data_IF_417824126627
#
_entry.id   IF_417824126627
#
_cell.length_a   1.000
_cell.length_b   1.000
_cell.length_c   1.000
_cell.angle_alpha   90.00
_cell.angle_beta   90.00
_cell.angle_gamma   90.00
#
_symmetry.space_group_name_H-M   'P 1'
#
loop_
_entity.id
_entity.type
_entity.pdbx_description
1 polymer ?
#
# COMPACT_ATOMS: atom_id res chain seq x y z
N UNK A 1 1.26 6.42 18.98
CA UNK A 1 0.37 5.03 17.42
C UNK A 1 0.78 5.87 16.06
N UNK A 2 0.96 5.10 15.18
CA UNK A 2 0.87 5.13 14.15
C UNK A 2 -0.25 5.75 13.92
N UNK A 3 -0.76 6.82 12.45
CA UNK A 3 -1.96 6.51 11.81
C UNK A 3 -2.43 5.51 10.97
N UNK A 4 -3.34 5.37 10.66
CA UNK A 4 -4.01 4.41 9.60
C UNK A 4 -2.91 4.62 8.12
N UNK A 5 -3.19 5.78 7.91
CA UNK A 5 -2.48 6.50 7.02
C UNK A 5 -0.56 6.48 7.06
N UNK A 6 -0.36 6.52 8.55
CA UNK A 6 1.23 6.52 8.19
C UNK A 6 1.31 4.52 7.89
N UNK A 7 0.26 3.58 8.74
CA UNK A 7 0.77 2.29 8.38
C UNK A 7 0.60 2.29 6.80
N UNK A 8 -0.15 2.42 5.80
CA UNK A 8 -0.55 2.51 4.45
C UNK A 8 0.98 2.96 3.77
N UNK A 9 1.06 4.32 4.10
CA UNK A 9 2.51 4.66 3.35
C UNK A 9 3.66 3.59 3.47
N UNK A 10 3.96 3.53 4.77
CA UNK A 10 5.46 2.40 5.20
C UNK A 10 4.69 1.09 4.62
N UNK A 11 3.87 0.37 4.54
CA UNK A 11 3.49 -0.32 3.41
C UNK A 11 3.67 -0.57 1.87
N UNK A 12 3.30 0.72 1.53
CA UNK A 12 3.28 0.95 0.42
C UNK A 12 5.15 0.71 -0.35
N UNK A 13 5.72 1.95 0.96
CA UNK A 13 7.62 1.20 0.92
C UNK A 13 7.47 0.44 0.97
N UNK A 14 7.11 -1.07 1.74
CA UNK A 14 7.66 -2.28 1.86
C UNK A 14 7.30 -2.54 0.24
N UNK A 15 6.46 -2.39 -0.56
CA UNK A 15 6.10 -2.57 -1.67
C UNK A 15 7.15 -1.83 -2.50
N UNK A 16 7.55 -0.74 -2.71
CA UNK A 16 8.27 -0.71 -3.72
C UNK A 16 9.72 -1.32 -3.61
N UNK A 17 10.39 -1.52 -2.43
CA UNK A 17 11.66 -2.37 -2.43
C UNK A 17 11.16 -3.91 -2.23
N UNK A 18 10.40 -4.20 -1.87
CA UNK A 18 10.29 -5.90 -2.19
C UNK A 18 10.00 -6.04 -3.52
N UNK A 19 9.59 -5.29 -4.41
CA UNK A 19 9.66 -5.12 -5.77
C UNK A 19 10.53 -4.48 -7.18
N UNK A 20 11.43 -3.98 -5.84
CA UNK A 20 12.69 -3.45 -6.83
C UNK A 20 11.88 -2.25 -7.55
N UNK A 21 10.72 -1.30 -7.43
CA UNK A 21 10.34 -0.84 -8.24
C UNK A 21 10.04 1.08 -7.66
N UNK A 22 10.46 1.90 -8.71
CA UNK A 22 10.88 3.47 -8.17
C UNK A 22 9.05 3.55 -7.94
N UNK A 23 8.70 5.17 -8.03
CA UNK A 23 6.80 5.36 -7.49
C UNK A 23 6.34 5.50 -9.30
N UNK A 24 7.32 5.66 -10.26
CA UNK A 24 6.70 6.08 -11.96
C UNK A 24 6.41 4.82 -12.36
N UNK A 25 7.59 3.72 -11.97
CA UNK A 25 6.89 2.18 -12.20
C UNK A 25 5.83 1.86 -11.44
N UNK A 26 5.41 2.01 -10.04
CA UNK A 26 4.12 1.70 -9.45
C UNK A 26 3.37 2.34 -10.51
N UNK A 27 3.37 3.75 -10.33
CA UNK A 27 2.28 4.09 -11.04
C UNK A 27 1.67 3.51 -12.60
N UNK A 28 2.56 3.45 -13.35
CA UNK A 28 2.79 2.30 -14.27
C UNK A 28 1.35 1.10 -14.41
N UNK A 29 2.04 0.13 -13.13
CA UNK A 29 1.62 -0.78 -12.59
C UNK A 29 0.20 -0.58 -12.78
N UNK A 30 -0.46 0.56 -11.71
CA UNK A 30 -1.13 0.60 -11.26
C UNK A 30 -2.49 1.56 -12.55
N UNK A 31 -1.73 1.44 -13.37
CA UNK A 31 -2.56 2.77 -14.12
C UNK A 31 -3.13 4.00 -13.55
N UNK A 32 -2.22 4.51 -12.94
CA UNK A 32 -1.96 5.81 -12.10
C UNK A 32 -1.23 7.14 -12.67
N UNK A 33 -1.69 8.04 -11.99
CA UNK A 33 -1.39 9.61 -12.59
C UNK A 33 0.29 9.31 -11.92
N UNK A 34 1.43 9.24 -11.84
CA UNK A 34 2.68 9.46 -11.14
C UNK A 34 2.78 10.33 -10.56
N UNK A 35 2.18 11.57 -10.67
CA UNK A 35 2.35 12.88 -9.96
C UNK A 35 1.84 12.97 -8.42
N UNK A 36 -0.18 12.40 -8.70
CA UNK A 36 -0.66 11.95 -7.60
C UNK A 36 -0.03 10.97 -6.69
N UNK A 37 0.45 9.79 -7.67
CA UNK A 37 0.88 8.17 -6.57
C UNK A 37 2.67 9.28 -5.93
N UNK A 38 3.15 10.07 -6.59
CA UNK A 38 4.46 10.92 -5.96
C UNK A 38 3.84 11.70 -4.65
N UNK A 39 2.70 12.36 -4.55
CA UNK A 39 2.13 13.12 -3.69
C UNK A 39 1.92 12.60 -2.27
N UNK A 40 1.75 10.94 -2.80
CA UNK A 40 1.20 10.23 -1.43
C UNK A 40 2.05 9.24 -1.19
N UNK A 41 3.25 8.99 -1.92
CA UNK A 41 4.61 8.14 -1.34
C UNK A 41 5.86 8.51 -1.21
N UNK A 42 6.06 10.11 -1.61
CA UNK A 42 6.86 10.83 -0.97
C UNK A 42 7.41 11.02 0.23
N UNK A 43 8.70 10.88 0.40
CA UNK A 43 9.19 11.40 2.20
C UNK A 43 8.45 11.58 2.90
N UNK A 44 7.65 12.94 2.01
CA UNK A 44 6.92 14.07 2.80
C UNK A 44 5.67 13.96 2.19
N UNK A 45 4.71 12.94 2.43
CA UNK A 45 3.18 12.77 1.84
C UNK A 45 2.52 14.18 1.82
N UNK A 46 2.07 14.77 1.09
CA UNK A 46 0.99 15.97 0.96
C UNK A 46 -0.41 14.96 0.66
N UNK A 47 -0.67 14.24 0.30
CA UNK A 47 -1.71 13.47 0.01
C UNK A 47 -1.63 11.96 0.75
N UNK A 48 -3.25 11.44 1.29
CA UNK A 48 -3.42 10.18 1.92
C UNK A 48 -3.89 9.21 0.42
N UNK A 49 -3.23 7.80 0.93
CA UNK A 49 -3.82 6.77 0.20
C UNK A 49 -5.30 6.32 0.20
N UNK A 50 -6.29 6.38 -0.81
CA UNK A 50 -7.78 6.49 -0.52
C UNK A 50 -8.05 4.89 -0.17
N UNK A 51 -8.91 4.36 0.04
CA UNK A 51 -8.92 2.66 0.11
C UNK A 51 -9.37 2.40 -1.25
N UNK A 52 -9.78 2.71 -2.52
CA UNK A 52 -9.33 2.33 -3.53
C UNK A 52 -8.14 1.92 -3.74
N UNK A 53 -7.00 2.99 -4.12
CA UNK A 53 -6.15 2.68 -4.09
C UNK A 53 -5.05 1.98 -3.31
N UNK A 54 -5.33 1.51 -1.94
CA UNK A 54 -5.11 0.74 -1.38
C UNK A 54 -5.61 -0.46 -1.67
N UNK A 55 -6.83 -0.82 -1.92
CA UNK A 55 -7.40 -2.02 -2.43
C UNK A 55 -6.79 -2.56 -3.50
N UNK A 56 -6.34 -1.93 -4.85
CA UNK A 56 -5.66 -1.95 -6.39
C UNK A 56 -4.24 -1.99 -6.00
N UNK A 57 -3.45 -1.56 -5.02
CA UNK A 57 -2.48 -1.55 -4.70
C UNK A 57 -2.17 -3.26 -3.69
N UNK A 58 -2.86 -3.66 -2.63
CA UNK A 58 -3.20 -5.25 -2.53
C UNK A 58 -3.40 -6.09 -3.68
N UNK A 59 -4.19 -6.16 -4.55
CA UNK A 59 -4.33 -6.68 -6.02
C UNK A 59 -3.55 -6.47 -6.81
N UNK A 60 -2.73 -6.21 -7.14
CA UNK A 60 -1.74 -5.83 -8.08
C UNK A 60 -0.48 -6.29 -7.68
N UNK A 61 0.15 -6.38 -6.25
CA UNK A 61 1.03 -6.76 -6.17
C UNK A 61 1.00 -7.62 -5.21
N UNK A 62 -0.13 -9.08 -4.95
CA UNK A 62 -0.94 -10.28 -4.71
C UNK A 62 -0.86 -10.07 -3.01
N UNK A 63 -0.99 -9.11 -2.14
CA UNK A 63 -1.16 -8.57 -0.71
C UNK A 63 -2.40 -9.44 -0.42
N UNK A 64 -2.56 -10.11 0.95
CA UNK A 64 -4.27 -10.38 0.86
C UNK A 64 -4.87 -8.94 1.59
N UNK A 65 -6.54 -8.84 1.04
CA UNK A 65 -6.94 -7.91 1.31
C UNK A 65 -6.75 -6.98 2.73
N UNK A 66 -7.02 -5.59 2.72
CA UNK A 66 -6.59 -4.98 4.25
C UNK A 66 -5.03 -5.15 5.12
N UNK A 67 -4.46 -5.69 4.13
CA UNK A 67 -3.20 -5.68 4.37
C UNK A 67 -2.05 -4.32 4.35
N UNK A 68 -2.49 -3.55 3.49
CA UNK A 68 -2.16 -2.28 3.76
C UNK A 68 -2.38 -1.30 4.83
N UNK A 69 -3.48 -1.53 5.64
CA UNK A 69 -3.95 -1.16 6.66
C UNK A 69 -3.93 -1.89 8.40
N UNK A 70 -3.05 -3.31 7.79
CA UNK A 70 -3.17 -3.71 9.03
C UNK A 70 -1.91 -3.35 10.00
N UNK A 71 -1.86 -2.58 10.79
CA UNK A 71 -0.80 -3.05 12.01
C UNK A 71 0.19 -4.69 12.29
N UNK A 72 1.04 -4.05 12.59
CA UNK A 72 1.88 -5.69 13.05
C UNK A 72 1.47 -6.16 14.34
N UNK A 73 0.67 -5.27 14.78
CA UNK A 73 0.01 -5.75 16.55
C UNK A 73 -0.79 -6.51 16.65
N UNK A 74 -1.64 -7.31 15.80
CA UNK A 74 -2.69 -7.99 15.42
C UNK A 74 -2.46 -9.16 14.89
N UNK A 75 -1.96 -10.81 15.53
CA UNK A 75 -1.66 -11.26 14.94
C UNK A 75 -2.02 -11.99 13.67
N UNK A 76 -1.48 -12.93 13.18
CA UNK A 76 -1.87 -13.63 11.54
C UNK A 76 -3.14 -14.48 12.21
N UNK A 77 -4.61 -13.52 11.94
CA UNK A 77 -5.81 -14.63 11.73
C UNK A 77 -5.49 -15.22 9.77
N UNK A 78 -4.57 -15.94 9.81
CA UNK A 78 -5.24 -16.78 8.41
C UNK A 78 -6.66 -17.92 8.48
N UNK A 79 -7.89 -16.91 7.66
CA UNK A 79 -8.32 -17.94 7.57
C UNK A 79 -7.98 -19.00 6.52
N UNK A 80 -7.16 -20.24 6.83
CA UNK A 80 -6.61 -20.99 5.32
C UNK A 80 -7.92 -21.85 4.59
N UNK A 81 -9.16 -21.43 5.19
CA UNK A 81 -10.05 -22.09 5.35
C UNK A 81 -11.78 -21.88 4.65
N UNK A 82 -11.75 -20.27 4.30
CA UNK A 82 -12.81 -19.58 3.83
C UNK A 82 -14.26 -19.75 4.49
N UNK A 83 -14.39 -19.34 5.54
CA UNK A 83 -15.65 -19.01 6.26
C UNK A 83 -16.83 -18.10 5.12
#
# INVERSE_FOLDING_TARGET
MKTGQDIRWQRAQELLQENALDIATMAACLGQDETKLQAMLSAQPSRKIPDALAEQMEQTFCKPRGWLSQSDDGGISFDLFGA
#
